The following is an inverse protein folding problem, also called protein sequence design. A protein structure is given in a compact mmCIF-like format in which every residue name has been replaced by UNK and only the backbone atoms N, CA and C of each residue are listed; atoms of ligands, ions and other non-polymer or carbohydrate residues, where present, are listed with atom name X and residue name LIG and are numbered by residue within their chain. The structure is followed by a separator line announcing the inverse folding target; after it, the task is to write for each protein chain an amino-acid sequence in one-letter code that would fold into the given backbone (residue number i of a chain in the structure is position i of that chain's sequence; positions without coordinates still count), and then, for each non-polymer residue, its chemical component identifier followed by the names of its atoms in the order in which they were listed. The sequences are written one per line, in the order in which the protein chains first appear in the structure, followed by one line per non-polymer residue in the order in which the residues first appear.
data_IF_568342042025
#
_entry.id   IF_568342042025
#
_cell.length_a   1.000
_cell.length_b   1.000
_cell.length_c   1.000
_cell.angle_alpha   90.00
_cell.angle_beta   90.00
_cell.angle_gamma   90.00
#
_symmetry.space_group_name_H-M   'P 1'
#
loop_
_entity.id
_entity.type
_entity.pdbx_description
1 polymer ?
#
# COMPACT_ATOMS: atom_id res chain seq x y z
N UNK A 1 -17.38 -26.13 0.40
CA UNK A 1 -18.25 -25.37 -0.29
C UNK A 1 -17.43 -24.14 -0.04
N UNK A 2 -17.70 -23.03 -1.31
CA UNK A 2 -16.46 -21.81 -1.59
C UNK A 2 -17.56 -20.99 -0.71
N UNK A 3 -17.24 -20.09 0.05
CA UNK A 3 -17.78 -18.73 -0.39
C UNK A 3 -17.78 -17.25 -0.84
N UNK A 4 -18.24 -17.05 -1.48
CA UNK A 4 -18.32 -15.93 -2.30
C UNK A 4 -19.08 -14.49 -1.28
N UNK A 5 -17.85 -13.73 -1.50
CA UNK A 5 -18.01 -11.98 -1.02
C UNK A 5 -18.28 -11.43 -1.86
N UNK A 6 -19.07 -10.36 -1.90
CA UNK A 6 -19.60 -8.66 -2.87
C UNK A 6 -18.53 -7.76 -2.04
N UNK A 7 -18.45 -6.79 -2.50
CA UNK A 7 -18.19 -5.36 -1.61
C UNK A 7 -18.63 -5.09 -0.41
N UNK A 8 -20.43 -5.31 -0.69
CA UNK A 8 -20.91 -5.16 0.43
C UNK A 8 -20.59 -5.18 1.58
N UNK A 9 -20.43 -6.97 1.47
CA UNK A 9 -19.89 -8.10 2.42
C UNK A 9 -18.74 -7.71 3.16
N UNK A 10 -17.18 -7.32 1.89
CA UNK A 10 -16.38 -6.95 2.96
C UNK A 10 -16.31 -5.83 3.78
N UNK A 11 -17.25 -4.32 3.08
CA UNK A 11 -17.11 -3.23 3.71
C UNK A 11 -17.51 -3.50 5.26
N UNK A 12 -18.82 -4.59 5.38
CA UNK A 12 -19.63 -4.62 6.93
C UNK A 12 -18.32 -5.63 7.92
N UNK A 13 -17.48 -6.07 7.63
CA UNK A 13 -16.54 -6.92 8.12
C UNK A 13 -15.00 -6.52 8.43
N UNK A 14 -14.25 -5.45 7.01
CA UNK A 14 -13.68 -5.20 7.58
C UNK A 14 -12.79 -3.70 8.01
N UNK A 15 -11.96 -4.37 8.81
CA UNK A 15 -11.46 -4.03 9.56
C UNK A 15 -9.95 -2.69 9.75
N UNK A 16 -9.23 -1.67 9.58
CA UNK A 16 -7.66 -1.46 9.39
C UNK A 16 -7.18 -1.80 10.43
N UNK A 17 -7.58 -2.18 11.74
CA UNK A 17 -6.60 -2.61 12.55
C UNK A 17 -6.03 -4.24 12.36
N UNK A 18 -6.94 -5.12 12.14
CA UNK A 18 -6.76 -6.17 11.69
C UNK A 18 -6.46 -6.58 10.43
N UNK A 19 -6.65 -5.21 9.33
CA UNK A 19 -5.38 -5.58 8.33
C UNK A 19 -4.11 -5.28 8.57
N UNK A 20 -3.95 -4.58 9.45
CA UNK A 20 -2.73 -3.63 10.01
C UNK A 20 -1.66 -4.96 10.87
N UNK A 21 -2.52 -5.39 11.52
CA UNK A 21 -1.88 -6.83 11.92
C UNK A 21 -1.36 -8.23 11.02
N UNK A 22 -2.62 -8.33 10.41
CA UNK A 22 -2.22 -9.91 9.28
C UNK A 22 -1.37 -9.24 8.26
N UNK A 23 -1.13 -8.01 7.50
CA UNK A 23 -0.06 -7.47 6.68
C UNK A 23 1.15 -7.65 7.41
N UNK A 24 1.01 -7.14 8.44
CA UNK A 24 2.55 -7.46 9.34
C UNK A 24 2.82 -8.53 9.32
N UNK A 25 2.04 -9.14 9.48
CA UNK A 25 2.16 -11.24 10.04
C UNK A 25 2.75 -11.68 8.30
N UNK A 26 1.74 -11.41 7.65
CA UNK A 26 2.57 -11.69 6.54
C UNK A 26 3.51 -11.21 5.70
N UNK A 27 3.87 -9.83 6.07
CA UNK A 27 5.35 -9.21 5.65
C UNK A 27 6.51 -10.06 6.79
N UNK A 28 6.46 -10.47 7.71
CA UNK A 28 7.19 -11.09 8.33
C UNK A 28 7.47 -12.58 7.97
N UNK A 29 6.28 -13.47 7.76
CA UNK A 29 6.74 -14.27 7.09
C UNK A 29 7.44 -14.47 5.19
N UNK A 30 7.16 -13.28 4.94
CA UNK A 30 7.86 -13.46 3.16
C UNK A 30 9.39 -12.94 3.69
N UNK A 31 9.71 -11.95 4.77
CA UNK A 31 11.09 -11.82 5.14
C UNK A 31 11.47 -12.73 6.25
N UNK A 32 11.24 -13.60 6.58
CA UNK A 32 11.86 -15.28 6.83
C UNK A 32 11.87 -16.31 6.36
N UNK A 33 11.01 -15.79 4.64
CA UNK A 33 11.06 -16.74 3.33
C UNK A 33 10.26 -18.21 3.89
N UNK A 34 9.08 -18.49 4.54
CA UNK A 34 7.92 -19.30 4.79
C UNK A 34 6.92 -19.12 3.74
N UNK A 35 6.69 -17.41 3.80
CA UNK A 35 5.86 -16.96 2.59
C UNK A 35 6.33 -16.64 1.14
N UNK A 36 5.36 -16.75 0.19
CA UNK A 36 6.01 -16.42 -0.86
C UNK A 36 5.00 -15.74 -1.94
N UNK A 37 5.34 -14.64 -2.76
CA UNK A 37 5.21 -13.30 -3.50
C UNK A 37 5.45 -13.68 -5.02
N UNK A 38 4.51 -13.95 -6.06
CA UNK A 38 5.31 -13.85 -6.99
C UNK A 38 4.77 -12.75 -7.75
N UNK A 39 5.76 -11.20 -8.56
CA UNK A 39 5.59 -10.06 -9.09
C UNK A 39 4.33 -10.84 -10.25
N UNK A 40 3.60 -9.24 -10.38
CA UNK A 40 2.22 -9.02 -10.95
C UNK A 40 2.88 -9.48 -12.61
N UNK A 41 2.29 -9.91 -12.75
CA UNK A 41 2.07 -10.81 -14.45
C UNK A 41 0.96 -9.62 -15.14
N UNK A 42 1.27 -9.44 -16.48
CA UNK A 42 0.03 -8.29 -17.28
C UNK A 42 -0.15 -9.04 -18.79
N UNK A 43 -1.71 -9.46 -19.15
CA UNK A 43 -1.66 -9.65 -20.71
C UNK A 43 -2.59 -8.10 -21.48
N UNK A 44 -2.26 -7.94 -22.07
CA UNK A 44 -2.92 -6.83 -23.11
C UNK A 44 -3.55 -6.98 -24.13
N UNK A 45 -4.60 -6.78 -23.95
CA UNK A 45 -5.29 -6.55 -25.03
C UNK A 45 -5.72 -5.34 -26.03
N UNK A 46 -6.45 -5.05 -27.29
CA UNK A 46 -6.52 -3.96 -27.47
C UNK A 46 -8.03 -2.81 -26.87
N UNK A 47 -7.85 -2.14 -26.11
CA UNK A 47 -8.47 -1.48 -25.05
C UNK A 47 -8.84 -2.22 -23.71
N UNK A 48 -8.45 -3.27 -23.21
CA UNK A 48 -8.18 -4.18 -22.12
C UNK A 48 -7.29 -4.76 -21.55
N UNK A 49 -6.43 -4.82 -20.47
CA UNK A 49 -5.73 -5.42 -19.58
C UNK A 49 -5.95 -5.82 -18.58
N UNK A 50 -5.40 -7.28 -18.22
CA UNK A 50 -5.61 -8.55 -17.63
C UNK A 50 -4.42 -8.46 -16.49
N UNK A 51 -4.46 -8.63 -15.63
CA UNK A 51 -3.40 -8.72 -14.02
C UNK A 51 -3.77 -9.57 -13.48
N UNK A 52 -2.76 -10.51 -12.85
CA UNK A 52 -2.34 -11.81 -12.27
C UNK A 52 -1.57 -11.69 -11.41
N UNK A 53 -1.45 -11.59 -9.89
CA UNK A 53 -0.88 -11.58 -9.06
C UNK A 53 -0.90 -13.15 -7.82
N UNK A 54 -0.20 -13.79 -7.21
CA UNK A 54 -0.76 -14.70 -6.76
C UNK A 54 0.64 -15.17 -5.85
N UNK A 55 -0.16 -15.89 -4.93
CA UNK A 55 0.79 -15.91 -3.43
C UNK A 55 0.79 -17.10 -2.21
N UNK A 56 1.22 -17.28 -1.24
CA UNK A 56 1.14 -18.46 -0.84
C UNK A 56 1.33 -18.11 0.94
N UNK A 57 0.41 -18.18 1.54
CA UNK A 57 0.79 -17.68 2.71
C UNK A 57 0.62 -18.46 4.42
N UNK A 58 1.53 -19.48 4.61
CA UNK A 58 1.88 -20.67 5.44
C UNK A 58 0.61 -20.51 6.22
N UNK A 59 1.19 -19.09 6.98
CA UNK A 59 0.42 -18.46 8.65
C UNK A 59 -0.50 -18.34 9.09
N UNK A 60 -1.67 -18.26 7.49
CA UNK A 60 -2.84 -18.24 7.39
C UNK A 60 -3.55 -19.00 6.89
N UNK A 61 -2.87 -20.51 6.82
CA UNK A 61 -3.18 -21.67 6.23
C UNK A 61 -3.78 -21.53 4.72
N UNK A 62 -3.32 -20.74 4.14
CA UNK A 62 -3.78 -20.09 2.22
C UNK A 62 -2.56 -19.98 1.72
N UNK A 63 -3.53 -20.20 0.17
CA UNK A 63 -2.36 -19.79 -1.03
C UNK A 63 -3.45 -18.84 -1.94
N UNK A 64 -3.44 -18.61 -3.32
CA UNK A 64 -4.26 -17.97 -3.84
C UNK A 64 -3.77 -16.64 -4.72
N UNK A 65 -4.66 -16.02 -5.46
CA UNK A 65 -4.51 -14.86 -6.53
C UNK A 65 -5.86 -14.05 -6.39
N UNK A 66 -4.32 -12.69 -6.91
CA UNK A 66 -5.68 -11.71 -7.13
C UNK A 66 -5.20 -11.20 -8.48
N UNK A 67 -6.91 -11.33 -9.04
CA UNK A 67 -7.06 -10.81 -10.67
C UNK A 67 -7.83 -9.82 -10.53
N UNK A 68 -7.52 -9.15 -11.94
CA UNK A 68 -7.91 -7.98 -12.35
C UNK A 68 -7.87 -7.31 -13.96
N UNK A 69 -9.08 -6.87 -14.33
CA UNK A 69 -9.29 -6.62 -15.53
C UNK A 69 -9.18 -4.97 -15.62
N UNK A 70 -8.84 -4.05 -16.18
CA UNK A 70 -9.05 -2.87 -16.91
C UNK A 70 -9.41 -3.04 -18.30
N UNK A 71 -10.57 -2.37 -18.23
CA UNK A 71 -11.31 -2.33 -19.44
C UNK A 71 -12.37 -0.98 -19.44
N UNK A 72 -12.59 -0.15 -20.74
CA UNK A 72 -13.19 1.20 -21.08
C UNK A 72 -13.50 1.86 -19.70
N UNK A 73 -12.37 2.28 -18.65
CA UNK A 73 -12.16 2.86 -17.96
C UNK A 73 -12.84 2.25 -16.41
N UNK A 74 -13.14 1.06 -16.41
CA UNK A 74 -13.61 0.12 -15.58
C UNK A 74 -12.20 -0.31 -14.98
N UNK A 75 -11.91 -1.03 -13.46
CA UNK A 75 -11.35 -1.79 -13.13
C UNK A 75 -12.06 -2.77 -12.21
N UNK A 76 -11.91 -4.14 -12.64
CA UNK A 76 -12.48 -5.28 -11.71
C UNK A 76 -11.64 -6.05 -10.90
N UNK A 77 -11.50 -6.23 -9.93
CA UNK A 77 -10.84 -6.78 -8.98
C UNK A 77 -11.35 -8.50 -8.08
N UNK A 78 -10.76 -9.63 -8.06
CA UNK A 78 -11.30 -10.94 -7.73
C UNK A 78 -9.88 -11.02 -6.82
N UNK A 79 -10.32 -11.58 -5.52
CA UNK A 79 -8.99 -12.75 -4.89
C UNK A 79 -9.88 -13.60 -5.12
N UNK A 80 -8.73 -15.10 -5.15
CA UNK A 80 -9.28 -16.29 -4.99
C UNK A 80 -8.38 -16.74 -3.63
N UNK A 81 -9.36 -17.30 -2.82
CA UNK A 81 -8.48 -18.19 -1.75
C UNK A 81 -8.69 -19.75 -1.63
N UNK A 82 -7.65 -20.24 -1.51
CA UNK A 82 -7.41 -21.97 -1.49
C UNK A 82 -7.08 -21.68 -0.43
N UNK A 83 -7.06 -23.37 0.60
CA UNK A 83 -6.67 -23.26 1.47
C UNK A 83 -5.25 -24.78 0.80
N UNK A 84 -4.53 -24.86 2.26
CA UNK A 84 -3.04 -25.43 1.65
C UNK A 84 -3.75 -26.88 1.48
N UNK A 85 -4.76 -27.11 2.13
CA UNK A 85 -5.38 -28.39 1.25
C UNK A 85 -5.80 -28.47 -0.17
N UNK A 86 -5.53 -27.43 -0.84
CA UNK A 86 -5.99 -27.36 -2.24
C UNK A 86 -7.51 -27.46 -2.33
N UNK A 87 -8.25 -27.20 -1.13
CA UNK A 87 -9.95 -27.02 -1.55
C UNK A 87 -9.81 -25.02 -1.91
N UNK A 88 -10.45 -24.55 -2.52
CA UNK A 88 -10.92 -23.30 -2.62
C UNK A 88 -11.93 -22.57 -1.53
N UNK A 89 -11.50 -21.67 -1.20
CA UNK A 89 -12.14 -21.67 0.06
C UNK A 89 -13.15 -20.13 0.13
N UNK A 90 -12.86 -19.20 -0.40
CA UNK A 90 -13.81 -18.31 -1.25
C UNK A 90 -12.79 -18.01 -2.45
N UNK A 91 -13.79 -16.71 -3.02
CA UNK A 91 -14.03 -15.93 -4.15
C UNK A 91 -14.37 -14.70 -3.61
N UNK A 92 -13.60 -13.27 -3.29
CA UNK A 92 -13.97 -12.05 -2.97
C UNK A 92 -13.70 -11.19 -3.98
N UNK A 93 -14.98 -10.11 -3.80
CA UNK A 93 -14.87 -9.01 -4.85
C UNK A 93 -13.56 -7.44 -4.24
N UNK A 94 -12.85 -7.11 -4.51
CA UNK A 94 -11.58 -6.69 -4.07
C UNK A 94 -11.32 -5.61 -4.23
N UNK A 95 -12.13 -4.60 -4.67
CA UNK A 95 -11.78 -3.13 -4.61
C UNK A 95 -11.53 -2.42 -2.89
N UNK A 96 -12.47 -2.25 -2.16
CA UNK A 96 -12.15 -2.14 -0.70
C UNK A 96 -10.85 -2.82 -0.10
N UNK A 97 -11.16 -4.44 -0.19
CA UNK A 97 -10.31 -5.02 0.31
C UNK A 97 -8.52 -4.63 -0.37
N UNK A 98 -8.61 -4.32 -1.78
CA UNK A 98 -7.39 -3.81 -2.45
C UNK A 98 -6.82 -2.67 -1.56
N UNK A 99 -7.99 -1.90 -1.11
CA UNK A 99 -7.70 -0.23 -0.89
C UNK A 99 -7.32 -0.56 0.49
N UNK A 100 -8.01 -1.02 1.55
CA UNK A 100 -7.24 -1.43 3.01
C UNK A 100 -6.01 -2.08 2.96
N UNK A 101 -5.84 -3.02 1.98
CA UNK A 101 -4.65 -3.70 2.53
C UNK A 101 -3.52 -2.92 2.16
N UNK A 102 -3.32 -1.92 0.88
CA UNK A 102 -2.75 -1.05 0.29
C UNK A 102 -2.17 -0.07 1.66
N UNK A 103 -3.34 0.67 2.02
CA UNK A 103 -2.83 1.30 3.40
C UNK A 103 -2.47 0.75 4.26
N UNK A 104 -2.78 -0.27 4.76
CA UNK A 104 -2.42 -1.05 5.77
C UNK A 104 -0.65 -1.46 5.67
N UNK A 105 -0.49 -1.77 4.40
CA UNK A 105 1.57 -2.15 4.41
C UNK A 105 2.05 -0.76 4.36
N UNK A 106 1.34 0.65 4.14
CA UNK A 106 1.76 1.69 4.51
C UNK A 106 2.03 1.83 6.46
N UNK A 107 0.90 1.81 6.49
CA UNK A 107 0.50 1.83 8.44
C UNK A 107 1.43 1.03 8.64
N UNK A 108 2.40 -0.31 8.22
CA UNK A 108 2.96 -1.65 8.37
C UNK A 108 4.70 -0.57 8.99
N UNK A 109 4.66 -0.35 7.39
CA UNK A 109 6.17 0.77 7.01
C UNK A 109 5.76 1.78 7.81
N UNK A 110 5.42 2.57 8.08
CA UNK A 110 5.07 3.69 8.62
C UNK A 110 5.81 3.64 10.09
N UNK A 111 4.82 2.36 11.04
CA UNK A 111 5.32 2.09 12.07
C UNK A 111 6.71 1.22 12.52
N UNK A 112 6.98 0.71 10.87
CA UNK A 112 8.54 0.23 11.22
C UNK A 112 9.85 1.57 11.06
N UNK A 113 9.23 2.55 10.34
CA UNK A 113 10.06 3.31 9.65
C UNK A 113 10.49 4.75 10.27
N UNK A 114 9.24 5.40 10.43
CA UNK A 114 8.71 6.65 10.90
C UNK A 114 9.60 6.84 12.28
N UNK A 115 9.83 8.22 12.57
CA UNK A 115 10.14 8.51 13.88
C UNK A 115 9.35 8.17 15.33
N UNK A 116 9.63 7.66 16.13
CA UNK A 116 8.95 7.67 17.16
C UNK A 116 7.85 9.27 17.68
N UNK A 117 6.87 9.16 18.29
CA UNK A 117 6.23 10.25 19.05
C UNK A 117 5.31 11.15 18.05
N UNK A 118 4.52 11.88 18.23
CA UNK A 118 4.08 12.64 17.57
C UNK A 118 4.33 13.32 16.19
N UNK A 119 3.46 12.75 15.21
CA UNK A 119 3.99 13.15 13.54
C UNK A 119 2.99 14.14 12.82
N UNK A 120 3.63 14.65 12.14
CA UNK A 120 2.74 15.47 10.83
C UNK A 120 2.77 14.80 9.37
N UNK A 121 1.89 14.51 9.06
CA UNK A 121 1.47 14.24 7.81
C UNK A 121 1.56 14.79 6.67
N UNK A 122 2.28 14.98 5.21
CA UNK A 122 1.46 15.58 4.46
C UNK A 122 1.00 14.30 3.28
N UNK A 123 -0.13 14.33 2.95
CA UNK A 123 -0.79 13.53 1.85
C UNK A 123 -0.89 13.94 0.51
N UNK A 124 -0.44 13.66 -0.47
CA UNK A 124 -0.45 14.09 -1.62
C UNK A 124 -1.40 13.29 -2.67
N UNK A 125 -2.59 13.53 -2.98
CA UNK A 125 -3.67 12.57 -3.48
C UNK A 125 -4.65 12.65 -2.36
N UNK A 126 -6.37 12.27 -3.21
CA UNK A 126 -7.55 12.91 -2.65
C UNK A 126 -8.25 11.33 -3.32
N UNK A 127 -7.67 10.28 -3.78
CA UNK A 127 -8.25 9.74 -4.43
C UNK A 127 -9.05 8.41 -3.29
N UNK A 128 -9.69 7.68 -4.03
CA UNK A 128 -10.18 6.23 -3.33
C UNK A 128 -9.04 5.37 -2.18
N UNK A 129 -7.81 5.24 -2.89
CA UNK A 129 -6.95 4.55 -2.25
C UNK A 129 -6.04 5.47 -1.19
N UNK A 130 -6.31 7.41 -1.62
CA UNK A 130 -5.47 8.17 -0.24
C UNK A 130 -6.79 8.01 1.01
N UNK A 131 -7.85 7.17 0.84
CA UNK A 131 -8.50 7.39 2.18
C UNK A 131 -8.13 6.77 2.99
N UNK A 132 -7.96 5.32 2.45
CA UNK A 132 -7.53 3.60 3.20
C UNK A 132 -5.85 4.22 3.98
N UNK A 133 -5.08 5.40 3.12
CA UNK A 133 -3.72 5.62 3.47
C UNK A 133 -3.97 6.38 4.41
N UNK A 134 -4.59 7.08 4.49
CA UNK A 134 -4.92 8.36 5.47
C UNK A 134 -5.42 7.30 7.22
N UNK A 135 -6.27 6.61 6.71
CA UNK A 135 -7.00 5.75 8.09
C UNK A 135 -5.80 4.95 8.52
N UNK A 136 -5.29 4.26 7.89
CA UNK A 136 -3.90 3.24 8.27
C UNK A 136 -3.00 3.91 9.05
N UNK A 137 -2.55 5.20 8.35
CA UNK A 137 -1.55 6.16 9.14
C UNK A 137 -1.85 6.76 10.73
N UNK A 138 -3.56 6.74 10.91
CA UNK A 138 -3.99 7.34 12.02
C UNK A 138 -3.90 6.33 13.10
N UNK A 139 -3.94 4.85 12.52
CA UNK A 139 -4.11 3.78 13.23
C UNK A 139 -2.74 3.36 13.60
N UNK A 140 -1.96 3.69 12.99
CA UNK A 140 -0.37 3.25 13.29
C UNK A 140 0.53 4.21 13.29
N UNK A 141 0.19 5.60 13.69
CA UNK A 141 0.99 6.41 14.80
C UNK A 141 0.23 7.69 15.25
N UNK A 142 1.27 8.16 16.10
CA UNK A 142 0.55 9.13 16.93
C UNK A 142 0.15 10.30 15.86
N UNK A 143 -0.90 10.73 14.92
CA UNK A 143 -0.89 11.55 14.00
C UNK A 143 -1.45 13.09 14.48
N UNK A 144 -0.25 13.98 14.85
CA UNK A 144 -0.72 15.17 15.14
C UNK A 144 -1.59 16.37 14.37
N UNK A 145 -1.32 16.17 12.99
CA UNK A 145 -1.95 16.81 11.96
C UNK A 145 -1.88 16.30 10.50
N UNK A 146 -2.58 16.17 9.83
CA UNK A 146 -2.16 15.38 8.27
C UNK A 146 -2.63 16.80 7.41
N UNK A 147 -2.23 17.00 6.49
CA UNK A 147 -1.89 18.17 5.57
C UNK A 147 -2.37 17.46 4.17
N UNK A 148 -3.48 17.71 3.69
CA UNK A 148 -3.52 17.00 2.39
C UNK A 148 -3.87 18.00 1.33
N UNK A 149 -3.11 17.66 0.58
CA UNK A 149 -3.25 18.42 -1.41
C UNK A 149 -4.09 17.63 -2.32
N UNK A 150 -4.46 17.71 -2.92
CA UNK A 150 -5.34 17.29 -4.10
C UNK A 150 -5.31 18.36 -5.31
N UNK A 151 -5.16 17.78 -6.27
CA UNK A 151 -5.00 19.08 -7.59
C UNK A 151 -6.86 19.95 -7.86
N UNK A 152 -7.76 19.08 -7.75
CA UNK A 152 -9.30 19.35 -7.34
C UNK A 152 -9.29 19.82 -6.22
N UNK A 153 -9.82 21.07 -5.96
CA UNK A 153 -10.10 21.49 -4.63
C UNK A 153 -11.30 20.74 -4.23
N UNK A 154 -12.57 20.93 -4.99
CA UNK A 154 -13.95 20.18 -4.24
C UNK A 154 -13.64 19.09 -3.71
N UNK A 155 -13.11 18.38 -4.55
CA UNK A 155 -12.51 16.58 -4.12
C UNK A 155 -11.18 16.84 -2.72
N UNK A 156 -10.67 17.84 -2.19
CA UNK A 156 -10.19 17.59 -1.44
C UNK A 156 -10.73 18.35 0.00
N UNK A 157 -11.66 19.26 -0.38
CA UNK A 157 -12.53 19.60 1.01
C UNK A 157 -12.87 18.99 1.25
N UNK A 158 -13.90 17.92 0.35
CA UNK A 158 -14.77 16.71 0.39
C UNK A 158 -13.69 15.65 1.77
N UNK A 159 -12.44 15.33 1.01
CA UNK A 159 -11.51 14.52 1.77
C UNK A 159 -11.57 15.18 3.10
N UNK A 160 -11.26 16.48 3.00
CA UNK A 160 -10.86 16.65 4.53
C UNK A 160 -11.76 16.40 5.30
N UNK A 161 -12.91 16.97 4.88
CA UNK A 161 -14.29 17.27 5.62
C UNK A 161 -14.47 15.91 6.14
N UNK A 162 -14.31 14.75 5.45
CA UNK A 162 -14.81 13.39 5.47
C UNK A 162 -13.88 12.72 6.17
N UNK A 163 -12.89 12.63 6.33
CA UNK A 163 -11.24 12.22 7.44
C UNK A 163 -11.30 12.72 8.31
N UNK A 164 -11.51 14.33 8.73
CA UNK A 164 -11.39 14.77 9.89
C UNK A 164 -12.13 14.47 10.69
N UNK A 165 -13.35 14.42 10.59
CA UNK A 165 -14.51 13.34 11.06
C UNK A 165 -14.51 12.13 11.37
N UNK A 166 -13.60 11.04 10.17
CA UNK A 166 -13.94 9.84 10.47
C UNK A 166 -12.40 9.46 11.22
N UNK A 167 -11.06 10.50 11.20
CA UNK A 167 -10.20 10.12 11.73
C UNK A 167 -9.76 9.89 13.11
N UNK A 168 -10.63 11.58 13.74
CA UNK A 168 -10.57 11.83 15.28
C UNK A 168 -9.38 12.92 15.50
N UNK A 169 -8.41 12.99 14.02
CA UNK A 169 -7.23 14.00 14.15
C UNK A 169 -7.41 14.74 13.13
N UNK A 170 -6.71 16.35 13.42
CA UNK A 170 -6.98 17.09 12.78
C UNK A 170 -6.02 17.02 11.08
N UNK A 171 -7.15 17.11 10.27
CA UNK A 171 -6.77 16.92 8.22
C UNK A 171 -7.07 18.06 8.00
N UNK A 172 -6.11 18.89 7.19
CA UNK A 172 -6.24 20.45 7.02
C UNK A 172 -5.66 20.25 4.92
N UNK A 173 -6.55 21.24 4.54
CA UNK A 173 -6.43 20.97 3.04
C UNK A 173 -5.24 21.91 3.07
N UNK A 174 -4.35 21.39 2.00
CA UNK A 174 -2.98 22.58 1.72
C UNK A 174 -2.94 23.00 0.46
N UNK A 175 -3.06 24.39 0.44
CA UNK A 175 -2.88 24.89 -0.87
C UNK A 175 -2.01 24.68 -1.97
N UNK A 176 -1.15 23.95 -1.92
CA UNK A 176 -0.48 23.27 -2.75
C UNK A 176 0.76 21.96 -2.34
N UNK A 177 0.71 21.61 -3.08
CA UNK A 177 1.51 19.72 -2.71
C UNK A 177 3.01 20.76 -1.91
N UNK A 178 3.89 21.36 -1.97
CA UNK A 178 5.13 22.18 -1.30
C UNK A 178 4.80 22.06 0.19
N UNK A 179 3.42 22.98 0.29
CA UNK A 179 2.88 23.44 1.59
C UNK A 179 2.45 21.85 2.63
N UNK A 180 1.92 20.85 1.67
CA UNK A 180 1.04 19.62 2.16
C UNK A 180 2.49 18.86 3.12
N UNK A 181 3.74 19.36 2.47
CA UNK A 181 5.26 18.39 2.67
C UNK A 181 6.28 18.75 3.35
N UNK A 182 5.88 20.31 3.27
CA UNK A 182 7.12 21.28 3.90
C UNK A 182 7.18 21.11 5.36
N UNK A 183 8.00 20.41 6.13
CA UNK A 183 8.35 20.38 8.01
C UNK A 183 7.28 18.87 7.87
N UNK A 184 6.86 17.88 7.24
CA UNK A 184 6.50 16.84 7.32
C UNK A 184 7.37 15.29 7.71
N UNK A 185 6.74 14.86 8.98
CA UNK A 185 7.56 13.51 9.03
C UNK A 185 7.49 12.44 8.47
N UNK A 186 5.95 12.01 7.55
CA UNK A 186 5.47 11.42 6.90
C UNK A 186 4.78 11.70 5.86
N UNK A 187 5.50 11.63 4.12
CA UNK A 187 4.78 12.28 3.29
C UNK A 187 4.11 11.04 2.44
N UNK A 188 3.15 11.23 2.07
CA UNK A 188 2.51 9.84 1.10
C UNK A 188 2.11 10.86 0.05
N UNK A 189 2.84 9.82 -1.20
CA UNK A 189 2.07 10.04 -2.68
C UNK A 189 1.38 8.80 -3.21
N UNK A 190 -0.16 9.57 -3.37
CA UNK A 190 -1.08 8.25 -3.94
C UNK A 190 -1.60 8.70 -4.53
N UNK A 191 -0.91 9.27 -6.23
CA UNK A 191 -1.60 9.95 -7.05
C UNK A 191 -1.96 9.01 -8.31
N UNK A 192 -2.20 9.13 -9.38
CA UNK A 192 -1.97 8.85 -11.23
C UNK A 192 -1.42 9.76 -11.64
N UNK A 193 -0.26 10.29 -11.16
CA UNK A 193 0.28 10.97 -11.85
C UNK A 193 1.37 10.19 -12.46
N UNK A 194 2.27 10.96 -13.76
CA UNK A 194 3.13 10.19 -14.52
C UNK A 194 4.50 10.51 -15.13
N UNK A 195 4.47 12.07 -13.64
CA UNK A 195 5.32 12.85 -13.40
C UNK A 195 5.72 13.04 -12.03
N UNK A 196 6.53 13.40 -11.23
CA UNK A 196 6.86 13.65 -9.85
C UNK A 196 5.79 15.03 -9.26
N UNK A 197 5.36 14.62 -8.25
CA UNK A 197 4.23 15.44 -7.72
C UNK A 197 5.06 16.13 -6.38
N UNK A 198 6.29 16.03 -6.17
CA UNK A 198 6.88 17.19 -5.27
C UNK A 198 8.38 16.96 -5.36
N UNK A 199 8.91 18.02 -4.95
CA UNK A 199 10.49 18.22 -5.47
C UNK A 199 10.87 18.06 -3.65
N UNK A 200 12.42 17.60 -3.87
CA UNK A 200 13.24 17.13 -3.40
C UNK A 200 13.42 18.21 -1.79
N UNK A 201 13.51 19.36 -2.23
CA UNK A 201 13.90 20.73 -1.73
C UNK A 201 12.83 20.62 -0.98
N UNK A 202 11.70 20.20 -0.81
CA UNK A 202 10.28 20.54 0.19
C UNK A 202 10.65 19.24 1.25
N UNK A 203 11.31 18.02 1.18
CA UNK A 203 11.08 17.20 2.13
C UNK A 203 12.19 17.48 3.14
N UNK A 204 11.81 17.56 4.41
CA UNK A 204 12.73 17.50 5.68
C UNK A 204 13.90 16.32 5.87
N UNK A 205 15.13 16.40 6.44
CA UNK A 205 15.51 15.57 6.39
C UNK A 205 15.06 14.78 7.98
N UNK A 206 14.61 13.55 7.76
CA UNK A 206 14.61 12.55 8.89
C UNK A 206 13.11 12.13 8.68
N UNK A 207 12.77 12.75 7.86
CA UNK A 207 11.39 12.18 7.16
C UNK A 207 11.32 10.85 6.65
N UNK A 208 9.94 9.97 6.99
CA UNK A 208 9.70 9.11 5.94
C UNK A 208 8.69 9.81 4.41
N UNK A 209 8.94 9.09 3.55
CA UNK A 209 8.33 9.30 2.20
C UNK A 209 7.91 7.95 1.76
N UNK A 210 6.70 7.69 1.36
CA UNK A 210 6.17 6.65 0.85
C UNK A 210 5.30 6.52 -0.57
N UNK A 211 5.97 6.34 -1.69
CA UNK A 211 5.46 6.26 -3.06
C UNK A 211 4.85 5.01 -3.06
N UNK A 212 3.33 5.51 -2.93
CA UNK A 212 2.51 4.31 -3.35
C UNK A 212 1.18 4.50 -4.47
N UNK A 213 1.32 5.60 -5.40
CA UNK A 213 0.21 5.58 -6.48
C UNK A 213 0.54 5.03 -7.52
N UNK A 214 1.79 4.52 -8.35
CA UNK A 214 1.89 3.76 -9.54
C UNK A 214 2.75 2.09 -9.18
N UNK A 215 2.29 1.35 -9.70
CA UNK A 215 2.99 0.24 -10.29
C UNK A 215 2.83 -0.21 -11.73
N UNK A 216 3.56 1.09 -11.92
CA UNK A 216 3.54 0.95 -13.50
C UNK A 216 5.19 2.05 -13.84
N UNK A 217 6.06 0.87 -14.38
CA UNK A 217 7.74 1.58 -14.84
C UNK A 217 8.18 3.03 -15.47
N UNK A 218 6.66 3.25 -16.17
CA UNK A 218 7.06 4.94 -17.12
C UNK A 218 5.77 5.72 -16.32
N UNK A 219 5.43 5.72 -15.05
CA UNK A 219 5.35 6.65 -14.09
C UNK A 219 6.03 6.90 -12.71
N UNK A 220 6.39 8.04 -12.64
CA UNK A 220 6.95 8.66 -11.36
C UNK A 220 6.10 9.37 -10.52
N UNK A 221 6.31 9.42 -9.35
CA UNK A 221 5.41 10.15 -8.66
C UNK A 221 6.65 10.96 -7.57
N UNK A 222 7.81 10.72 -7.45
CA UNK A 222 8.71 10.87 -6.58
C UNK A 222 10.17 11.20 -7.53
N UNK A 223 10.89 12.45 -7.36
CA UNK A 223 11.78 12.77 -8.32
C UNK A 223 13.18 11.92 -7.83
N UNK A 224 13.71 11.61 -9.02
CA UNK A 224 15.54 10.97 -9.11
C UNK A 224 16.22 11.96 -7.73
N UNK A 225 16.06 13.07 -7.62
CA UNK A 225 17.05 13.74 -7.07
C UNK A 225 16.70 13.29 -5.11
N UNK A 226 15.28 13.03 -5.17
CA UNK A 226 14.99 12.81 -3.66
C UNK A 226 15.31 11.27 -3.41
N UNK A 227 15.17 10.29 -4.48
CA UNK A 227 15.47 8.87 -4.58
C UNK A 227 17.31 9.10 -4.01
N UNK A 228 17.96 9.90 -4.94
CA UNK A 228 19.69 9.98 -4.68
C UNK A 228 20.02 10.53 -3.15
N UNK A 229 18.51 11.48 -2.39
CA UNK A 229 18.93 12.23 -1.19
C UNK A 229 18.84 10.90 -0.07
N UNK A 230 17.55 10.10 -0.46
CA UNK A 230 17.12 9.07 0.82
C UNK A 230 18.39 7.73 1.20
N UNK A 231 18.72 8.14 2.23
CA UNK A 231 19.59 7.40 3.55
C UNK A 231 19.22 6.10 2.88
N UNK A 232 18.04 5.51 3.23
CA UNK A 232 17.56 4.58 3.75
C UNK A 232 16.61 4.18 1.95
N UNK A 233 16.48 3.43 1.03
CA UNK A 233 15.37 3.20 0.75
C UNK A 233 14.99 1.42 0.95
N UNK A 234 13.40 1.44 0.86
CA UNK A 234 13.16 0.11 1.36
C UNK A 234 11.47 0.05 -0.23
N UNK A 235 11.83 -1.32 -0.03
CA UNK A 235 10.64 -1.60 -1.44
C UNK A 235 9.54 -2.53 -0.64
N UNK A 236 8.68 -3.36 -0.86
CA UNK A 236 7.69 -4.25 -1.08
C UNK A 236 8.46 -5.52 -0.97
N UNK A 237 8.78 -5.87 -2.01
CA UNK A 237 9.55 -7.29 -2.77
C UNK A 237 10.39 -6.52 -3.58
N UNK A 238 11.16 -7.00 -3.73
CA UNK A 238 12.55 -6.26 -4.97
C UNK A 238 12.50 -6.87 -6.10
N UNK A 239 11.89 -7.69 -6.04
CA UNK A 239 11.57 -8.85 -7.44
C UNK A 239 10.41 -7.58 -8.38
N UNK A 240 9.38 -7.47 -7.11
CA UNK A 240 8.64 -6.31 -7.62
C UNK A 240 8.78 -5.04 -8.02
N UNK A 241 9.59 -4.41 -6.95
CA UNK A 241 10.02 -3.47 -7.12
C UNK A 241 10.94 -2.89 -8.97
N UNK A 242 12.08 -3.85 -8.97
CA UNK A 242 12.67 -4.11 -9.93
C UNK A 242 11.81 -3.45 -11.27
N UNK A 243 10.42 -4.33 -11.35
CA UNK A 243 9.57 -4.58 -12.48
C UNK A 243 8.83 -3.58 -13.21
N UNK A 244 8.41 -2.60 -11.51
CA UNK A 244 6.95 -1.93 -11.44
C UNK A 244 7.10 -0.36 -11.02
N UNK A 245 8.40 -0.16 -9.93
CA UNK A 245 9.17 1.47 -9.76
C UNK A 245 9.78 2.12 -10.68
N UNK A 246 8.48 2.88 -11.16
CA UNK A 246 8.89 4.02 -11.82
C UNK A 246 10.12 5.29 -11.34
N UNK A 247 9.76 5.34 -9.92
CA UNK A 247 10.14 6.32 -9.15
C UNK A 247 11.95 5.68 -8.70
N UNK A 248 12.32 4.21 -8.69
CA UNK A 248 13.47 4.05 -8.64
C UNK A 248 14.42 3.76 -9.99
N UNK A 249 13.64 3.19 -10.85
CA UNK A 249 14.09 2.56 -12.41
C UNK A 249 14.15 4.08 -13.05
N UNK A 250 13.56 5.34 -13.03
CA UNK A 250 13.92 6.68 -13.35
C UNK A 250 15.28 7.26 -12.56
N UNK A 251 15.27 7.03 -11.34
CA UNK A 251 16.80 7.33 -10.97
C UNK A 251 17.80 6.28 -10.74
N UNK A 252 17.88 5.03 -11.13
CA UNK A 252 18.78 3.78 -11.81
C UNK A 252 19.37 4.77 -13.11
N UNK A 253 18.07 4.93 -13.92
CA UNK A 253 18.63 5.14 -15.37
C UNK A 253 19.50 6.93 -15.24
N UNK A 254 19.20 7.96 -14.42
CA UNK A 254 19.70 8.93 -14.07
C UNK A 254 21.05 8.67 -13.38
N UNK A 255 21.45 7.33 -13.05
CA UNK A 255 22.81 7.18 -12.02
C UNK A 255 22.29 7.79 -10.67
N UNK A 256 21.49 7.51 -10.55
CA UNK A 256 21.32 8.09 -8.94
C UNK A 256 21.20 7.45 -7.77
N UNK A 257 20.68 6.19 -8.44
CA UNK A 257 20.09 5.20 -7.55
C UNK A 257 20.99 3.34 -7.78
N UNK A 258 21.45 3.24 -6.80
CA UNK A 258 21.39 1.44 -7.27
C UNK A 258 20.71 0.49 -6.60
N UNK A 259 20.28 -0.42 -6.89
CA UNK A 259 19.83 -1.65 -6.27
C UNK A 259 20.20 -2.05 -5.16
N UNK A 260 21.59 -2.11 -4.37
CA UNK A 260 22.08 -2.43 -3.35
C UNK A 260 22.05 -1.83 -2.05
N UNK A 261 21.19 0.01 -2.31
CA UNK A 261 21.09 0.33 -1.51
C UNK A 261 19.56 0.52 -1.24
N UNK A 262 18.76 -0.91 -1.73
CA UNK A 262 17.32 -0.96 -1.20
C UNK A 262 17.40 -2.44 -0.10
N UNK A 263 16.12 -2.69 0.79
CA UNK A 263 16.28 -3.33 1.60
C UNK A 263 14.80 -3.93 1.42
N UNK A 264 13.85 -4.96 1.39
CA UNK A 264 12.74 -5.33 1.70
C UNK A 264 12.28 -5.29 2.93
N UNK A 265 10.74 -4.79 2.68
CA UNK A 265 10.09 -4.34 4.00
C UNK A 265 9.60 -5.64 5.34
N UNK A 266 10.03 -6.56 4.47
CA UNK A 266 9.99 -7.86 4.64
C UNK A 266 11.11 -8.59 5.80
N UNK A 267 12.56 -8.24 5.28
CA UNK A 267 13.47 -8.32 5.88
C UNK A 267 13.76 -7.07 6.92
N UNK A 268 13.01 -5.95 7.33
CA UNK A 268 12.94 -5.44 8.08
C UNK A 268 11.78 -5.85 9.12
N UNK A 269 11.27 -6.38 8.74
CA UNK A 269 9.99 -6.74 10.36
C UNK A 269 10.56 -7.85 10.67
N UNK A 270 11.47 -9.15 9.85
CA UNK A 270 11.71 -10.42 10.24
C UNK A 270 13.12 -10.01 11.67
N UNK A 271 13.07 -8.58 11.66
CA UNK A 271 14.50 -8.62 12.47
C UNK A 271 15.39 -8.72 11.82
N UNK A 272 15.76 -8.14 10.95
CA UNK A 272 16.85 -8.22 9.69
C UNK A 272 17.38 -6.32 10.51
N UNK A 273 18.32 -6.28 9.70
CA UNK A 273 19.61 -5.29 10.15
C UNK A 273 18.49 -4.06 9.70
N UNK A 274 17.90 -3.13 10.51
CA UNK A 274 16.87 -1.96 10.50
C UNK A 274 17.94 -1.12 9.56
N UNK A 275 17.77 -0.64 8.67
CA UNK A 275 18.40 0.33 7.95
C UNK A 275 18.94 1.63 9.10
N UNK A 276 20.05 1.63 9.78
CA UNK A 276 20.06 2.85 10.49
C UNK A 276 19.36 3.83 10.55
N UNK A 277 18.33 4.34 10.96
CA UNK A 277 17.50 4.93 11.18
C UNK A 277 18.71 6.12 11.90
N UNK A 278 19.29 6.47 10.95
CA UNK A 278 19.79 7.84 11.87
C UNK A 278 18.91 8.86 11.39
N UNK A 279 19.29 9.23 12.60
CA UNK A 279 18.17 10.51 13.04
C UNK A 279 18.00 11.53 11.85
N UNK A 280 18.99 11.52 10.78
CA UNK A 280 19.10 13.06 10.42
C UNK A 280 18.56 12.84 8.74
N UNK A 281 18.66 11.10 8.32
CA UNK A 281 18.75 10.62 6.97
C UNK A 281 17.34 10.69 6.29
N UNK A 282 16.82 10.60 5.19
CA UNK A 282 15.44 10.74 4.36
C UNK A 282 15.22 9.11 4.36
N UNK A 283 13.65 8.05 4.56
CA UNK A 283 14.05 7.18 4.47
C UNK A 283 12.65 7.09 3.93
N UNK A 284 12.75 6.30 2.42
CA UNK A 284 12.07 6.11 0.91
C UNK A 284 11.30 4.95 1.05
N UNK A 285 9.84 4.27 1.76
CA UNK A 285 8.91 3.38 1.04
C UNK A 285 8.62 2.84 -0.34
N UNK A 286 8.58 2.68 -1.08
CA UNK A 286 8.19 2.03 -2.39
C UNK A 286 7.11 0.77 -2.30
N UNK A 287 6.33 1.00 -2.86
CA UNK A 287 5.03 0.24 -2.47
C UNK A 287 4.13 0.02 -3.58
N UNK A 288 4.35 -1.13 -4.28
CA UNK A 288 3.86 -1.20 -5.90
C UNK A 288 2.57 -2.55 -5.44
N UNK A 289 2.38 -3.01 -4.34
CA UNK A 289 1.16 -4.29 -4.05
C UNK A 289 1.82 -5.32 -4.30
N UNK A 290 1.45 -6.31 -2.73
CA UNK A 290 1.90 -8.06 -3.36
C UNK A 290 0.42 -8.56 -3.21
N UNK A 291 0.01 -9.44 -3.99
CA UNK A 291 -1.09 -10.86 -3.67
C UNK A 291 -0.65 -11.15 -1.90
N UNK A 292 0.36 -11.15 -1.51
CA UNK A 292 0.30 -11.61 -0.14
C UNK A 292 -0.70 -10.57 0.74
N UNK A 293 -0.51 -9.56 0.84
CA UNK A 293 -1.39 -8.60 1.16
C UNK A 293 -3.10 -8.44 1.01
N UNK A 294 -3.50 -9.31 -0.10
CA UNK A 294 -4.54 -9.36 -0.33
C UNK A 294 -5.02 -10.86 0.74
N UNK A 295 -4.24 -11.69 0.31
CA UNK A 295 -4.74 -12.98 1.34
C UNK A 295 -4.38 -12.58 2.37
N UNK A 296 -3.45 -11.83 3.27
CA UNK A 296 -3.68 -11.37 4.35
C UNK A 296 -4.65 -10.43 4.91
N UNK A 297 -5.10 -9.56 3.89
CA UNK A 297 -6.45 -9.15 4.57
C UNK A 297 -7.95 -10.08 4.29
N UNK A 298 -7.57 -11.11 3.15
CA UNK A 298 -8.86 -12.17 3.02
C UNK A 298 -8.58 -12.85 4.36
N UNK A 299 -7.73 -13.09 4.71
CA UNK A 299 -7.90 -14.10 6.30
C UNK A 299 -7.96 -13.02 7.32
N UNK A 300 -7.93 -11.82 7.53
CA UNK A 300 -8.96 -10.76 8.56
C UNK A 300 -10.41 -10.96 8.66
N UNK A 301 -10.61 -11.06 7.22
CA UNK A 301 -11.85 -11.25 6.99
C UNK A 301 -13.10 -11.92 6.58
N UNK A 302 -12.33 -13.29 6.25
CA UNK A 302 -13.20 -14.38 5.89
C UNK A 302 -13.82 -15.00 7.17
N UNK A 303 -13.21 -14.89 8.24
CA UNK A 303 -13.56 -15.83 9.66
C UNK A 303 -14.78 -15.34 9.96
N UNK A 304 -14.72 -13.28 9.91
CA UNK A 304 -15.69 -12.81 10.64
C UNK A 304 -16.85 -13.23 9.62
N UNK A 305 -16.85 -13.14 8.40
CA UNK A 305 -17.98 -13.03 7.22
C UNK A 305 -18.43 -14.55 6.98
N UNK A 306 -17.37 -15.08 7.50
CA UNK A 306 -18.23 -16.80 7.84
C UNK A 306 -19.48 -16.93 8.93
N UNK A 307 -19.17 -16.05 10.51
CA UNK A 307 -19.24 -16.08 11.91
C UNK A 307 -21.06 -15.24 11.69
N UNK A 308 -20.81 -14.66 10.66
CA UNK A 308 -22.14 -13.23 10.76
C UNK A 308 -22.95 -14.07 9.42
N UNK A 309 -22.72 -14.89 8.53
CA UNK A 309 -23.30 -15.42 7.85
C UNK A 309 -23.47 -14.60 6.59
N UNK A 310 -22.40 -14.15 6.16
CA UNK A 310 -22.87 -13.04 4.99
C UNK A 310 -21.89 -13.94 3.65
N UNK A 311 -22.25 -13.59 2.61
CA UNK A 311 -21.91 -13.75 1.21
C UNK A 311 -22.62 -15.24 0.99
N UNK A 312 -22.46 -15.80 -0.10
CA UNK A 312 -23.34 -17.13 -0.88
C UNK A 312 -22.42 -18.24 -0.79
N UNK A 313 -22.67 -19.21 -0.41
CA UNK A 313 -22.12 -20.48 0.07
C UNK A 313 -22.38 -21.32 -1.48
N UNK A 314 -21.63 -21.50 -2.33
CA UNK A 314 -21.53 -21.94 -3.49
C UNK A 314 -20.61 -23.65 -3.54
N UNK A 315 -21.14 -24.88 -4.10
CA UNK A 315 -20.68 -25.91 -4.26
C UNK A 315 -19.65 -26.07 -5.65
N UNK A 316 -18.50 -25.62 -5.68
CA UNK A 316 -17.94 -25.34 -7.00
C UNK A 316 -17.11 -26.89 -7.41
N UNK A 317 -16.98 -27.88 -6.55
CA UNK A 317 -15.92 -28.91 -6.52
C UNK A 317 -16.64 -30.13 -5.79
#
# INVERSE_FOLDING_TARGET
MTRILREADVLRVIDMDSVIVAVAAAMRELGEGTAQNEPRRRAFAPGALLNVMFATYPGADCMGSKTYSVSRGEVRFLVSVFGLDGALRALIEADNLGAYRTGAATGVAAKALARPGPVVVGLIGTGHQARTQALALARALEVSEMRVFGRDAGRRDEFVAERSEALGVRVVAASGAEEAVRDADVVVTMTTSSTPVLESAWVKDGALVVGAGSNFPNRAEIPSDLVARAHTVVVDQMATARLESGDLLSAEKDGKFDWARATELGTVLAGGARPAAEAAGITLFESHGLALWDLAAASAVLPTAIAQGLGEEVALF
#
